data_IF_184086243425
#
_entry.id   IF_184086243425
#
_cell.length_a   1.000
_cell.length_b   1.000
_cell.length_c   1.000
_cell.angle_alpha   90.00
_cell.angle_beta   90.00
_cell.angle_gamma   90.00
#
_symmetry.space_group_name_H-M   'P 1'
#
loop_
_entity.id
_entity.type
_entity.pdbx_description
1 polymer ?
#
# COMPACT_ATOMS: atom_id res chain seq x y z
N UNK A 1 -8.42 -7.89 -12.81
CA UNK A 1 -9.91 -8.34 -11.31
C UNK A 1 -8.85 -8.50 -10.65
N UNK A 2 -8.05 -9.19 -10.37
CA UNK A 2 -7.40 -9.69 -8.96
C UNK A 2 -6.96 -8.60 -8.31
N UNK A 3 -6.08 -7.49 -8.93
CA UNK A 3 -5.71 -6.58 -8.23
C UNK A 3 -6.99 -5.60 -7.93
N UNK A 4 -7.66 -5.13 -8.33
CA UNK A 4 -9.09 -4.61 -7.87
C UNK A 4 -9.62 -4.99 -6.61
N UNK A 5 -9.70 -6.57 -6.51
CA UNK A 5 -10.09 -6.93 -5.20
C UNK A 5 -9.03 -6.65 -4.28
N UNK A 6 -7.88 -7.17 -4.58
CA UNK A 6 -7.22 -6.80 -3.36
C UNK A 6 -6.87 -5.44 -3.22
N UNK A 7 -6.92 -4.46 -3.67
CA UNK A 7 -7.30 -2.89 -3.37
C UNK A 7 -8.62 -2.86 -2.36
N UNK A 8 -9.83 -3.29 -2.86
CA UNK A 8 -11.08 -3.15 -2.00
C UNK A 8 -10.44 -3.80 -0.63
N UNK A 9 -9.92 -5.37 -0.65
CA UNK A 9 -9.71 -5.78 0.59
C UNK A 9 -8.18 -5.11 1.57
N UNK A 10 -7.77 -4.15 0.91
CA UNK A 10 -6.64 -3.37 1.33
C UNK A 10 -7.44 -2.47 2.57
N UNK A 11 -8.22 -1.80 1.64
CA UNK A 11 -9.40 -0.74 2.40
C UNK A 11 -9.94 -1.33 3.70
N UNK A 12 -10.35 -2.09 3.17
CA UNK A 12 -11.46 -2.66 4.37
C UNK A 12 -11.06 -3.32 5.39
N UNK A 13 -9.27 -3.90 4.94
CA UNK A 13 -8.42 -4.31 6.60
C UNK A 13 -8.26 -3.52 7.17
N UNK A 14 -7.40 -2.34 6.69
CA UNK A 14 -7.21 -1.00 7.47
C UNK A 14 -8.48 -0.75 7.89
N UNK A 15 -9.44 -0.74 7.03
CA UNK A 15 -10.94 -0.20 8.33
C UNK A 15 -11.50 -0.89 9.33
N UNK A 16 -10.88 -2.30 8.95
CA UNK A 16 -11.29 -3.28 10.46
C UNK A 16 -10.00 -3.07 11.53
N UNK A 17 -8.91 -2.94 11.06
CA UNK A 17 -7.90 -2.71 11.91
C UNK A 17 -7.60 -1.65 12.67
N UNK A 18 -7.90 -0.13 12.35
CA UNK A 18 -8.33 1.00 12.76
C UNK A 18 -9.60 1.54 13.71
N UNK A 19 -11.06 0.60 13.14
CA UNK A 19 -12.42 1.12 13.48
C UNK A 19 -12.80 -0.07 14.22
N UNK A 20 -12.72 -0.82 14.17
CA UNK A 20 -13.15 -2.25 14.81
C UNK A 20 -13.02 -2.50 16.11
N UNK A 21 -14.04 -2.78 17.17
CA UNK A 21 -14.08 -3.04 18.66
C UNK A 21 -13.04 -3.79 18.89
N UNK A 22 -13.91 -5.23 18.25
CA UNK A 22 -13.12 -6.55 18.48
C UNK A 22 -11.62 -6.82 18.10
N UNK A 23 -10.91 -6.85 19.05
CA UNK A 23 -9.35 -7.33 18.85
C UNK A 23 -9.56 -8.25 18.01
N UNK A 24 -10.09 -9.53 17.99
CA UNK A 24 -10.06 -10.68 16.89
C UNK A 24 -9.93 -10.61 15.54
N UNK A 25 -10.82 -9.39 15.17
CA UNK A 25 -11.05 -9.25 13.80
C UNK A 25 -9.70 -8.06 13.46
N UNK A 26 -9.36 -7.19 14.81
CA UNK A 26 -8.01 -6.22 14.10
C UNK A 26 -6.68 -6.97 13.79
N UNK A 27 -6.81 -8.38 14.88
CA UNK A 27 -5.97 -9.15 14.60
C UNK A 27 -5.61 -9.99 13.60
N UNK A 28 -6.84 -10.23 12.98
CA UNK A 28 -7.21 -10.70 11.68
C UNK A 28 -6.83 -10.30 10.78
N UNK A 29 -7.30 -8.92 10.58
CA UNK A 29 -6.65 -7.52 9.42
C UNK A 29 -5.17 -7.37 9.45
N UNK A 30 -4.54 -7.25 10.61
CA UNK A 30 -3.08 -7.21 10.69
C UNK A 30 -2.37 -8.23 9.96
N UNK A 31 -2.86 -9.14 10.04
CA UNK A 31 -2.42 -10.21 9.87
C UNK A 31 -2.69 -10.50 8.03
N UNK A 32 -3.38 -10.62 7.79
CA UNK A 32 -3.77 -9.97 6.23
C UNK A 32 -2.75 -8.70 5.39
N UNK A 33 -2.55 -7.82 6.37
CA UNK A 33 -2.02 -6.57 5.88
C UNK A 33 -0.66 -7.44 5.79
N UNK A 34 -0.17 -7.84 7.06
CA UNK A 34 1.39 -8.09 6.78
C UNK A 34 1.83 -9.33 5.45
N UNK A 35 0.82 -9.89 5.15
CA UNK A 35 0.83 -10.99 4.04
C UNK A 35 0.86 -10.26 2.70
N UNK A 36 0.35 -9.36 2.98
CA UNK A 36 -0.36 -8.29 1.46
C UNK A 36 1.19 -7.55 1.49
N UNK A 37 1.38 -6.97 2.48
CA UNK A 37 2.83 -6.25 2.06
C UNK A 37 4.01 -6.80 1.26
N UNK A 38 3.70 -8.10 1.48
CA UNK A 38 5.27 -9.37 0.94
C UNK A 38 4.99 -9.40 -0.44
N UNK A 39 4.00 -9.30 -0.96
CA UNK A 39 2.97 -9.40 -2.29
C UNK A 39 3.38 -8.35 -3.12
N UNK A 40 3.96 -8.79 -4.59
CA UNK A 40 4.26 -8.03 -5.97
C UNK A 40 3.11 -6.70 -6.03
N UNK A 41 2.09 -7.43 -6.00
CA UNK A 41 0.54 -6.42 -6.21
C UNK A 41 0.90 -5.12 -5.09
N UNK A 42 1.79 -5.40 -3.95
CA UNK A 42 1.59 -3.83 -3.39
C UNK A 42 2.66 -2.49 -3.44
N UNK A 43 3.42 -3.01 -4.52
CA UNK A 43 4.08 -1.86 -5.45
C UNK A 43 2.88 -1.64 -6.19
N UNK A 44 2.21 -1.85 -6.91
CA UNK A 44 1.02 -0.95 -7.84
C UNK A 44 0.04 -0.52 -7.19
N UNK A 45 -0.34 -0.95 -5.88
CA UNK A 45 -1.78 -0.73 -5.14
C UNK A 45 -1.15 0.12 -3.88
N UNK A 46 -0.20 0.35 -3.56
CA UNK A 46 0.38 1.55 -2.49
C UNK A 46 0.69 2.80 -3.48
N UNK A 47 0.83 2.69 -4.54
CA UNK A 47 1.10 3.81 -5.43
C UNK A 47 -0.24 4.12 -6.06
N UNK A 48 -1.23 3.40 -6.44
CA UNK A 48 -2.48 4.33 -6.50
C UNK A 48 -3.15 4.55 -5.73
N UNK A 49 -2.88 4.31 -4.22
CA UNK A 49 -3.50 4.42 -3.14
C UNK A 49 -2.85 5.66 -2.30
N UNK A 50 -1.85 6.19 -3.10
CA UNK A 50 -1.20 7.64 -2.74
C UNK A 50 -1.52 8.40 -3.53
N UNK A 51 -1.65 8.57 -4.68
CA UNK A 51 -1.97 9.08 -5.97
C UNK A 51 -3.70 9.22 -5.85
N UNK A 52 -4.61 8.62 -5.19
CA UNK A 52 -6.21 9.17 -4.67
C UNK A 52 -5.79 10.16 -3.61
N UNK A 53 -6.44 10.90 -4.20
CA UNK A 53 -6.59 12.16 -3.21
C UNK A 53 -8.21 12.01 -1.93
N UNK A 54 -9.16 10.81 -2.69
CA UNK A 54 -10.09 10.32 -1.87
C UNK A 54 -9.73 9.26 -0.75
N UNK A 55 -8.80 8.85 -0.78
CA UNK A 55 -8.06 7.80 0.53
C UNK A 55 -7.76 8.49 1.72
N UNK A 56 -8.07 7.98 2.49
CA UNK A 56 -8.52 8.13 4.09
C UNK A 56 -6.48 8.54 4.58
N UNK A 57 -5.88 9.15 5.86
CA UNK A 57 -4.83 9.39 5.95
C UNK A 57 -4.42 8.24 6.81
N UNK A 58 -4.88 7.54 6.99
CA UNK A 58 -4.29 6.28 7.38
C UNK A 58 -3.72 4.80 6.07
N UNK A 59 -4.42 4.91 5.25
CA UNK A 59 -4.03 4.28 4.01
C UNK A 59 -3.18 4.77 3.44
N UNK A 60 -3.08 6.52 3.03
CA UNK A 60 -1.71 7.24 3.09
C UNK A 60 -0.75 6.43 3.75
N UNK A 61 -1.00 6.70 4.86
CA UNK A 61 0.29 6.62 5.49
C UNK A 61 1.12 5.06 5.39
N UNK A 62 -0.31 4.01 5.39
CA UNK A 62 0.20 2.62 5.41
C UNK A 62 0.91 2.26 4.49
N UNK A 63 0.07 2.64 3.05
CA UNK A 63 0.61 2.60 1.54
C UNK A 63 2.26 3.08 1.10
N UNK A 64 2.16 4.44 2.37
CA UNK A 64 3.87 4.99 1.81
C UNK A 64 5.17 4.32 2.85
N UNK A 65 4.63 4.06 3.74
CA UNK A 65 5.48 2.87 4.73
C UNK A 65 5.55 1.79 3.95
N UNK A 66 4.88 1.06 3.40
CA UNK A 66 4.62 -0.05 2.44
C UNK A 66 5.53 0.17 1.53
N UNK A 67 5.22 1.45 0.54
CA UNK A 67 6.20 1.42 -0.68
C UNK A 67 7.86 1.30 0.02
N UNK A 68 7.97 2.50 0.60
CA UNK A 68 9.50 2.97 1.69
C UNK A 68 10.40 1.09 2.08
N UNK A 69 9.12 0.38 2.71
CA UNK A 69 10.13 -0.64 2.69
C UNK A 69 10.27 -1.39 1.72
N UNK A 70 9.61 -1.47 0.37
CA UNK A 70 9.50 -2.25 -0.47
C UNK A 70 10.92 -2.22 -1.24
N UNK A 71 10.61 -0.70 -1.67
CA UNK A 71 11.66 -0.23 -1.94
C UNK A 71 13.46 -0.29 -0.91
N UNK A 72 13.15 -0.47 0.32
CA UNK A 72 14.62 -0.80 1.07
C UNK A 72 15.19 -2.74 0.96
N UNK A 73 13.84 -2.82 0.39
CA UNK A 73 13.97 -4.60 0.96
C UNK A 73 13.83 -5.61 -0.19
N UNK A 74 12.83 -4.99 -0.91
CA UNK A 74 12.22 -5.84 -2.22
C UNK A 74 12.57 -5.45 -3.64
N UNK A 75 13.44 -4.50 -3.92
CA UNK A 75 13.61 -4.27 -4.78
C UNK A 75 13.88 -5.07 -6.23
N UNK A 76 13.93 -5.72 -5.73
CA UNK A 76 14.62 -7.19 -6.92
C UNK A 76 13.50 -7.60 -7.49
N UNK A 77 12.19 -7.39 -6.80
CA UNK A 77 10.83 -7.76 -7.21
C UNK A 77 10.45 -7.04 -8.42
N UNK A 78 10.98 -5.71 -9.15
CA UNK A 78 10.50 -4.69 -9.86
C UNK A 78 11.37 -5.22 -11.04
N UNK A 79 10.59 -5.39 -12.30
CA UNK A 79 11.08 -5.29 -13.76
C UNK A 79 12.51 -4.03 -13.86
N UNK A 80 13.19 -4.26 -13.98
CA UNK A 80 13.83 -2.73 -14.90
C UNK A 80 13.21 -1.65 -15.22
N UNK A 81 11.78 -2.25 -16.23
CA UNK A 81 12.10 -0.82 -17.06
C UNK A 81 10.43 -0.65 -16.21
N UNK A 82 9.98 -0.82 -14.81
CA UNK A 82 9.03 -0.33 -14.10
C UNK A 82 10.53 0.44 -13.11
N UNK A 83 11.21 0.54 -12.94
CA UNK A 83 12.31 1.74 -11.82
C UNK A 83 11.80 3.30 -12.98
N UNK A 84 12.03 3.57 -13.63
CA UNK A 84 12.05 5.34 -13.90
C UNK A 84 10.53 5.27 -13.55
N UNK A 85 9.41 4.69 -13.88
CA UNK A 85 8.24 4.89 -13.79
C UNK A 85 8.25 5.26 -12.26
N UNK A 86 8.43 4.20 -10.64
CA UNK A 86 8.37 4.33 -9.96
C UNK A 86 9.11 5.36 -9.36
N UNK A 87 10.19 5.73 -9.87
CA UNK A 87 10.97 7.25 -9.42
C UNK A 87 10.05 8.21 -9.55
N UNK A 88 9.52 8.52 -10.90
CA UNK A 88 8.93 9.88 -11.29
C UNK A 88 7.53 9.58 -10.33
N UNK A 89 6.94 8.73 -10.16
CA UNK A 89 5.72 8.74 -9.25
C UNK A 89 6.26 9.11 -7.78
N UNK A 90 6.87 8.76 -7.03
CA UNK A 90 7.73 9.05 -5.72
C UNK A 90 7.83 10.31 -5.67
N UNK A 91 8.77 10.56 -6.63
CA UNK A 91 8.98 12.05 -7.01
C UNK A 91 7.58 13.22 -6.65
N UNK A 92 7.06 12.64 -7.63
CA UNK A 92 5.31 13.13 -7.76
C UNK A 92 4.87 13.61 -6.21
N UNK A 93 4.85 12.16 -5.50
CA UNK A 93 4.56 12.33 -4.61
C UNK A 93 4.99 13.55 -3.47
N UNK A 94 6.08 13.55 -3.72
CA UNK A 94 6.81 14.12 -2.26
C UNK A 94 6.33 15.58 -2.61
N UNK A 95 6.39 16.34 -4.09
CA UNK A 95 6.38 17.28 -4.47
C UNK A 95 4.85 17.76 -4.15
N UNK A 96 3.78 16.94 -4.23
CA UNK A 96 2.52 17.05 -3.87
C UNK A 96 1.89 17.65 -2.37
N UNK A 97 2.97 16.59 -1.19
CA UNK A 97 3.28 17.03 -0.08
C UNK A 97 4.32 17.81 0.63
N UNK A 98 5.21 18.67 -0.60
CA UNK A 98 6.15 19.50 0.15
C UNK A 98 5.26 21.05 0.12
#
# INVERSE_FOLDING_TARGET
>A
MEQQAQHQQLLAALHALYHHEDASVKDQANKWLEQWQQSVAAWSISDAVLHDTASSVEAQYFCAQTLRTKVQRDFEELPLDSVPGLRESLVSLLLKHA
#
